data_IF_502379172816
#
_entry.id   IF_502379172816
#
_cell.length_a   1.000
_cell.length_b   1.000
_cell.length_c   1.000
_cell.angle_alpha   90.00
_cell.angle_beta   90.00
_cell.angle_gamma   90.00
#
_symmetry.space_group_name_H-M   'P 1'
#
loop_
_entity.id
_entity.type
_entity.pdbx_description
1 polymer ?
#
# COMPACT_ATOMS: atom_id res chain seq x y z
N UNK A 1 13.76 -4.71 -23.20
CA UNK A 1 12.88 -5.96 -23.12
C UNK A 1 11.90 -5.70 -22.32
N UNK A 2 10.76 -5.54 -22.37
CA UNK A 2 9.38 -5.17 -20.82
C UNK A 2 9.66 -6.24 -20.38
N UNK A 3 9.71 -6.01 -18.78
CA UNK A 3 9.17 -7.13 -18.02
C UNK A 3 7.90 -7.59 -18.26
N UNK A 4 7.46 -8.66 -18.06
CA UNK A 4 5.74 -9.44 -18.51
C UNK A 4 5.46 -8.54 -17.31
N UNK A 5 3.84 -7.88 -17.76
CA UNK A 5 2.65 -7.66 -16.57
C UNK A 5 2.57 -8.19 -15.69
N UNK A 6 3.06 -8.26 -14.53
CA UNK A 6 2.45 -9.28 -13.09
C UNK A 6 1.23 -9.32 -12.98
N UNK A 7 0.81 -10.93 -13.37
CA UNK A 7 -0.12 -11.52 -13.73
C UNK A 7 -1.24 -10.71 -12.61
N UNK A 8 -2.58 -10.08 -12.64
CA UNK A 8 -2.75 -9.80 -11.19
C UNK A 8 -2.94 -10.80 -10.59
N UNK A 9 -2.44 -10.37 -9.11
CA UNK A 9 -2.63 -11.41 -8.11
C UNK A 9 -4.46 -11.40 -7.43
N UNK A 10 -4.36 -12.30 -6.55
CA UNK A 10 -5.73 -12.18 -6.36
C UNK A 10 -6.19 -10.83 -4.90
N UNK A 11 -5.00 -10.12 -4.28
CA UNK A 11 -4.60 -9.11 -3.87
C UNK A 11 -4.64 -7.93 -4.68
N UNK A 12 -4.81 -8.30 -6.27
CA UNK A 12 -4.65 -6.39 -6.75
C UNK A 12 -5.93 -6.56 -6.99
N UNK A 13 -7.33 -7.53 -7.08
CA UNK A 13 -8.71 -7.09 -7.35
C UNK A 13 -9.59 -7.28 -6.29
N UNK A 14 -9.66 -8.28 -5.58
CA UNK A 14 -10.40 -8.45 -3.94
C UNK A 14 -10.05 -7.40 -2.99
N UNK A 15 -8.80 -7.26 -2.97
CA UNK A 15 -8.16 -6.56 -1.72
C UNK A 15 -7.59 -5.00 -2.21
N UNK A 16 -7.99 -4.91 -3.46
CA UNK A 16 -7.36 -3.63 -4.11
C UNK A 16 -7.87 -2.11 -3.19
N UNK A 17 -6.95 -1.39 -3.41
CA UNK A 17 -7.25 0.08 -2.87
C UNK A 17 -8.82 0.53 -2.89
N UNK A 18 -9.39 0.60 -4.30
CA UNK A 18 -10.78 0.81 -4.57
C UNK A 18 -11.78 0.02 -3.92
N UNK A 19 -11.65 -1.61 -3.29
CA UNK A 19 -12.52 -2.25 -2.61
C UNK A 19 -12.95 -1.72 -1.10
N UNK A 20 -12.03 -1.29 -0.43
CA UNK A 20 -12.36 -0.66 0.94
C UNK A 20 -13.93 -0.23 1.00
N UNK A 21 -14.18 0.61 0.41
CA UNK A 21 -15.35 1.26 0.46
C UNK A 21 -16.63 -0.29 0.51
N UNK A 22 -16.32 -1.08 -0.29
CA UNK A 22 -17.29 -2.06 -0.19
C UNK A 22 -16.97 -2.59 0.38
N UNK A 23 -16.38 -3.37 1.26
CA UNK A 23 -15.48 -4.52 2.41
C UNK A 23 -16.72 -3.38 3.43
N UNK A 24 -15.93 -2.01 3.95
CA UNK A 24 -17.04 -1.10 5.04
C UNK A 24 -18.80 -1.28 4.28
N UNK A 25 -19.19 -1.35 3.32
CA UNK A 25 -20.54 -1.33 3.29
C UNK A 25 -20.96 -2.40 3.24
N UNK A 26 -20.38 -3.68 2.74
CA UNK A 26 -20.72 -5.33 2.75
C UNK A 26 -20.73 -5.23 4.97
N UNK A 27 -19.70 -4.63 5.41
CA UNK A 27 -19.05 -5.98 6.48
C UNK A 27 -20.73 -4.59 7.61
N UNK A 28 -20.71 -3.54 7.41
CA UNK A 28 -22.05 -2.63 8.32
C UNK A 28 -23.32 -3.08 8.28
N UNK A 29 -23.76 -3.79 6.70
CA UNK A 29 -24.96 -4.42 6.32
C UNK A 29 -25.42 -5.90 6.93
N UNK A 30 -24.00 -6.53 6.68
CA UNK A 30 -24.13 -7.79 7.24
C UNK A 30 -24.40 -7.89 9.06
N UNK A 31 -23.78 -6.41 9.42
CA UNK A 31 -23.52 -6.25 11.20
C UNK A 31 -25.23 -5.79 11.82
N UNK A 32 -26.01 -5.05 11.16
CA UNK A 32 -27.12 -4.19 11.36
C UNK A 32 -27.97 -5.71 10.76
N UNK A 33 -28.08 -6.36 9.59
CA UNK A 33 -28.44 -7.55 9.40
C UNK A 33 -28.85 -8.46 10.33
N UNK A 34 -27.46 -9.07 10.60
CA UNK A 34 -27.37 -9.85 11.86
C UNK A 34 -27.87 -9.56 13.23
N UNK A 35 -28.05 -8.74 13.52
CA UNK A 35 -28.36 -7.91 14.97
C UNK A 35 -30.11 -8.18 14.61
N UNK A 36 -30.94 -7.55 13.75
CA UNK A 36 -32.05 -7.97 13.34
C UNK A 36 -32.38 -9.34 13.19
N UNK A 37 -31.78 -10.14 12.39
CA UNK A 37 -32.14 -11.39 12.60
C UNK A 37 -32.24 -12.34 13.55
N UNK A 38 -30.88 -11.50 14.50
CA UNK A 38 -30.70 -11.87 15.51
C UNK A 38 -32.26 -11.81 16.83
N UNK A 39 -32.22 -10.81 16.35
CA UNK A 39 -33.65 -10.15 17.35
C UNK A 39 -35.39 -10.98 16.88
N UNK A 40 -35.45 -11.68 15.58
CA UNK A 40 -36.69 -12.49 15.24
C UNK A 40 -36.40 -13.90 15.43
N UNK A 41 -34.85 -14.37 15.61
CA UNK A 41 -34.17 -15.90 16.14
C UNK A 41 -34.60 -16.07 17.10
N UNK A 42 -34.30 -15.02 18.61
CA UNK A 42 -34.40 -15.08 19.60
C UNK A 42 -35.85 -15.64 19.97
N UNK A 43 -36.90 -14.57 19.27
CA UNK A 43 -38.63 -14.71 19.27
C UNK A 43 -38.71 -16.42 19.12
N UNK A 44 -37.97 -16.68 17.75
CA UNK A 44 -39.07 -17.72 16.99
C UNK A 44 -38.78 -19.16 18.23
N UNK A 45 -38.88 -20.53 18.24
CA UNK A 45 -39.37 -21.00 18.71
C UNK A 45 -38.26 -22.19 18.11
N UNK A 46 -37.12 -21.94 17.75
CA UNK A 46 -35.99 -22.68 16.94
C UNK A 46 -35.34 -23.33 18.03
N UNK A 47 -34.68 -24.53 17.93
CA UNK A 47 -33.69 -24.82 18.82
C UNK A 47 -32.63 -24.20 19.46
N UNK A 48 -32.13 -23.73 20.94
CA UNK A 48 -31.46 -23.07 21.10
C UNK A 48 -29.70 -23.29 20.26
N UNK A 49 -29.19 -24.88 19.95
CA UNK A 49 -28.24 -24.78 19.24
C UNK A 49 -28.36 -23.91 17.95
N UNK A 50 -29.60 -23.84 17.15
CA UNK A 50 -29.36 -23.50 16.18
C UNK A 50 -29.06 -21.62 16.35
N UNK A 51 -29.29 -21.32 17.35
CA UNK A 51 -29.14 -19.85 17.47
C UNK A 51 -28.03 -19.85 17.97
N UNK A 52 -27.24 -20.29 18.70
CA UNK A 52 -25.67 -20.44 18.75
C UNK A 52 -25.34 -20.72 17.46
N UNK A 53 -25.28 -21.45 16.35
CA UNK A 53 -24.57 -21.59 15.75
C UNK A 53 -24.64 -20.41 14.44
N UNK A 54 -25.95 -19.96 14.62
CA UNK A 54 -26.15 -18.60 13.74
C UNK A 54 -25.74 -17.41 14.29
N UNK A 55 -25.42 -17.25 15.58
CA UNK A 55 -24.75 -16.46 16.23
C UNK A 55 -23.13 -16.70 15.88
N UNK A 56 -22.58 -18.00 15.91
CA UNK A 56 -21.20 -17.92 15.42
C UNK A 56 -20.74 -18.15 14.19
N UNK A 57 -21.57 -18.34 13.30
CA UNK A 57 -21.57 -17.77 11.85
C UNK A 57 -21.65 -16.64 11.38
N UNK A 58 -22.50 -15.41 11.98
CA UNK A 58 -22.50 -13.84 11.94
C UNK A 58 -21.33 -13.24 12.66
N UNK A 59 -20.67 -13.93 13.66
CA UNK A 59 -19.74 -13.56 13.96
C UNK A 59 -18.37 -13.53 13.12
N UNK A 60 -18.41 -15.00 12.67
CA UNK A 60 -17.43 -15.03 11.44
C UNK A 60 -17.62 -14.48 10.57
N UNK A 61 -18.92 -14.09 10.43
CA UNK A 61 -18.86 -12.78 8.78
C UNK A 61 -18.25 -11.48 9.16
N UNK A 62 -18.43 -10.99 10.15
CA UNK A 62 -17.65 -9.67 10.82
C UNK A 62 -16.28 -9.67 10.59
N UNK A 63 -16.15 -10.82 11.49
CA UNK A 63 -14.43 -11.01 11.56
C UNK A 63 -13.80 -11.08 10.22
N UNK A 64 -14.34 -11.54 9.43
CA UNK A 64 -13.84 -11.70 7.78
C UNK A 64 -14.22 -10.38 7.35
N UNK A 65 -15.40 -9.64 7.13
CA UNK A 65 -15.12 -8.14 6.97
C UNK A 65 -14.50 -7.36 7.13
N UNK A 66 -14.00 -7.35 8.50
CA UNK A 66 -12.89 -6.87 9.52
C UNK A 66 -11.65 -6.81 8.79
N UNK A 67 -11.50 -7.89 8.86
CA UNK A 67 -10.22 -8.40 8.03
C UNK A 67 -9.63 -8.19 6.44
N UNK A 68 -10.99 -7.97 5.82
CA UNK A 68 -11.09 -7.50 4.60
C UNK A 68 -10.86 -6.05 4.52
N UNK A 69 -11.33 -5.24 5.06
CA UNK A 69 -10.98 -3.84 5.62
C UNK A 69 -9.90 -3.96 6.10
N UNK A 70 -9.11 -4.45 6.73
CA UNK A 70 -7.77 -4.02 7.53
C UNK A 70 -6.95 -4.27 6.29
N UNK A 71 -7.06 -5.49 5.38
CA UNK A 71 -5.84 -6.07 4.14
C UNK A 71 -6.11 -4.66 3.10
N UNK A 72 -7.19 -4.53 2.97
CA UNK A 72 -7.51 -3.35 1.86
C UNK A 72 -6.79 -1.97 2.23
N UNK A 73 -7.06 -1.61 3.21
CA UNK A 73 -6.00 -0.44 4.38
C UNK A 73 -4.97 -0.78 4.20
N UNK A 74 -4.11 -1.49 4.46
CA UNK A 74 -2.46 -1.76 4.36
C UNK A 74 -2.11 -1.75 2.82
N UNK A 75 -3.19 -2.53 1.84
CA UNK A 75 -2.81 -2.47 0.85
C UNK A 75 -2.85 -0.77 -0.29
N UNK A 76 -3.74 -0.11 0.32
CA UNK A 76 -3.83 1.54 0.03
C UNK A 76 -2.20 2.09 0.51
N UNK A 77 -2.02 1.66 2.08
CA UNK A 77 -0.80 1.81 2.33
C UNK A 77 0.25 1.36 1.86
N UNK A 78 0.50 0.38 0.92
CA UNK A 78 1.45 0.11 0.35
C UNK A 78 1.58 1.10 -1.27
N UNK A 79 0.58 0.99 -1.85
CA UNK A 79 0.30 2.17 -2.75
C UNK A 79 0.70 3.37 -2.42
N UNK A 80 -0.04 4.15 -1.61
CA UNK A 80 0.71 5.28 -1.31
C UNK A 80 2.25 5.37 -1.19
N UNK A 81 2.87 4.05 -0.59
CA UNK A 81 4.50 4.44 -0.52
C UNK A 81 5.13 4.08 -2.11
N UNK A 82 4.17 3.64 -2.78
CA UNK A 82 5.00 3.15 -4.31
C UNK A 82 5.41 4.46 -5.06
N UNK A 83 6.59 4.21 -5.35
CA UNK A 83 7.57 5.45 -6.36
C UNK A 83 7.81 4.80 -7.71
N UNK A 84 8.05 5.30 -8.57
CA UNK A 84 9.08 5.28 -9.86
C UNK A 84 10.18 6.03 -10.02
N UNK A 85 10.81 5.66 -9.77
CA UNK A 85 12.24 5.84 -10.23
C UNK A 85 12.39 6.89 -11.69
N UNK A 86 12.51 8.35 -11.80
CA UNK A 86 12.81 8.87 -12.58
C UNK A 86 13.92 9.49 -12.76
N UNK A 87 14.18 9.57 -14.35
CA UNK A 87 15.20 10.20 -14.98
C UNK A 87 15.04 11.58 -14.34
N UNK A 88 16.25 12.42 -14.15
CA UNK A 88 15.52 13.98 -13.85
C UNK A 88 16.08 14.38 -15.22
N UNK A 89 14.92 15.12 -15.72
CA UNK A 89 14.85 15.99 -16.82
C UNK A 89 16.06 16.70 -17.57
N UNK A 90 16.98 17.04 -17.03
CA UNK A 90 18.69 17.56 -17.01
C UNK A 90 19.17 16.57 -18.06
N UNK A 91 18.73 15.29 -18.10
CA UNK A 91 19.67 13.85 -18.42
C UNK A 91 18.89 13.59 -19.83
N UNK A 92 19.59 13.69 -20.75
CA UNK A 92 19.45 13.61 -22.63
C UNK A 92 18.98 11.94 -22.54
N UNK A 93 17.71 12.60 -22.95
CA UNK A 93 16.50 11.31 -23.20
C UNK A 93 17.09 10.02 -24.36
N UNK A 94 17.91 10.17 -24.68
CA UNK A 94 18.86 9.11 -25.24
C UNK A 94 19.92 8.31 -24.43
N UNK A 95 20.14 8.46 -23.39
CA UNK A 95 21.52 7.80 -22.79
C UNK A 95 20.63 6.37 -22.00
N UNK A 96 20.28 4.86 -22.51
CA UNK A 96 19.59 3.96 -21.82
C UNK A 96 20.69 3.50 -20.78
N UNK A 97 22.06 3.83 -20.33
CA UNK A 97 22.89 3.45 -19.20
C UNK A 97 22.55 4.76 -17.67
N UNK A 98 21.88 5.86 -18.17
CA UNK A 98 21.60 6.55 -17.05
C UNK A 98 20.59 5.76 -15.88
N UNK A 99 21.62 5.81 -14.62
CA UNK A 99 21.40 5.20 -13.48
C UNK A 99 20.80 5.86 -12.51
N UNK A 100 19.57 6.35 -11.76
CA UNK A 100 19.39 6.95 -10.50
C UNK A 100 19.65 6.66 -9.45
N UNK A 101 20.94 7.50 -8.61
CA UNK A 101 21.89 6.87 -7.72
C UNK A 101 20.92 7.21 -6.25
N UNK A 102 20.53 6.17 -5.63
CA UNK A 102 20.27 6.23 -4.30
C UNK A 102 21.11 6.58 -3.75
N UNK A 103 21.58 7.63 -2.95
CA UNK A 103 22.08 8.27 -1.85
C UNK A 103 22.64 7.89 -0.35
N UNK A 104 23.52 7.69 0.05
CA UNK A 104 24.17 7.66 1.49
C UNK A 104 22.98 7.97 2.76
N UNK A 105 23.19 9.62 2.13
CA UNK A 105 22.73 10.33 2.80
C UNK A 105 22.19 12.06 2.03
N UNK A 106 21.51 12.36 2.72
CA UNK A 106 20.26 13.30 1.93
C UNK A 106 21.33 14.72 1.77
N UNK A 107 21.80 14.68 0.70
CA UNK A 107 22.54 15.81 0.07
C UNK A 107 23.13 15.59 -1.43
N UNK A 108 23.17 16.23 -2.39
CA UNK A 108 23.78 16.08 -3.55
C UNK A 108 25.11 15.37 -3.79
N UNK A 109 25.50 15.98 -3.25
CA UNK A 109 27.12 15.47 -3.51
C UNK A 109 27.34 13.96 -2.18
N UNK A 110 26.68 13.54 -1.96
CA UNK A 110 26.84 12.41 -0.98
C UNK A 110 27.30 11.54 -2.31
N UNK A 111 27.96 10.22 -1.54
CA UNK A 111 27.95 8.72 -2.76
C UNK A 111 26.42 8.16 -2.76
N UNK A 112 26.69 7.26 -4.11
CA UNK A 112 25.85 6.52 -3.87
C UNK A 112 26.04 5.21 -3.38
N UNK A 113 24.87 5.09 -2.66
CA UNK A 113 24.92 3.54 -2.16
C UNK A 113 24.01 2.10 -3.13
N UNK A 114 23.17 2.77 -3.65
CA UNK A 114 22.50 1.77 -4.35
C UNK A 114 22.19 2.83 -5.85
N UNK A 115 22.16 1.88 -6.79
CA UNK A 115 21.93 2.26 -8.35
C UNK A 115 20.61 1.69 -8.49
N UNK A 116 19.22 2.57 -9.25
CA UNK A 116 18.12 2.11 -9.54
C UNK A 116 18.20 2.31 -11.01
N UNK A 117 17.60 1.50 -11.93
CA UNK A 117 16.97 1.59 -12.74
C UNK A 117 16.11 2.25 -13.46
N UNK A 118 16.21 3.43 -14.40
CA UNK A 118 14.65 4.03 -14.77
C UNK A 118 13.23 3.20 -15.03
N UNK A 119 12.46 3.69 -14.54
CA UNK A 119 11.07 3.07 -14.33
C UNK A 119 11.12 1.69 -13.06
N UNK A 120 11.91 1.50 -12.39
CA UNK A 120 12.14 0.61 -11.55
C UNK A 120 11.25 0.92 -10.56
N UNK A 121 10.41 0.51 -9.60
CA UNK A 121 9.41 0.54 -8.99
C UNK A 121 10.29 0.33 -7.74
N UNK A 122 9.82 1.38 -6.49
CA UNK A 122 10.42 1.32 -5.31
C UNK A 122 9.45 1.90 -3.92
N UNK A 123 9.89 1.62 -3.07
CA UNK A 123 8.99 1.87 -1.83
C UNK A 123 9.54 2.72 -0.80
N UNK A 124 8.83 4.06 -0.66
CA UNK A 124 9.32 5.15 0.42
C UNK A 124 9.01 4.58 1.87
N UNK A 125 10.21 4.53 2.62
CA UNK A 125 10.16 4.03 3.91
C UNK A 125 8.99 5.25 5.00
N UNK A 126 8.86 4.89 5.74
CA UNK A 126 7.90 5.55 6.89
C UNK A 126 8.83 6.36 8.01
N UNK A 127 8.41 7.14 8.64
CA UNK A 127 9.37 7.29 9.34
C UNK A 127 8.83 7.14 10.99
N UNK A 128 9.21 7.19 12.11
CA UNK A 128 8.74 6.68 13.52
C UNK A 128 7.19 7.37 13.78
N UNK A 129 6.37 8.45 12.84
CA UNK A 129 5.01 9.03 13.10
C UNK A 129 4.23 8.39 12.17
N UNK A 130 4.64 7.88 11.48
CA UNK A 130 3.98 7.18 10.17
C UNK A 130 3.79 7.69 8.82
N UNK A 131 4.26 8.62 8.74
CA UNK A 131 4.79 9.70 7.29
C UNK A 131 5.90 9.20 6.59
N UNK A 132 5.72 9.35 5.33
CA UNK A 132 6.81 9.21 4.24
C UNK A 132 8.51 9.81 5.24
N UNK A 133 9.27 8.94 5.29
CA UNK A 133 10.55 9.30 6.02
C UNK A 133 10.98 10.42 4.89
N UNK A 134 11.05 11.46 5.06
CA UNK A 134 11.78 13.11 4.52
C UNK A 134 12.47 14.06 5.15
N UNK A 135 13.61 14.31 4.31
CA UNK A 135 14.49 15.13 4.66
C UNK A 135 14.47 16.58 3.74
N UNK A 136 14.70 17.65 4.75
CA UNK A 136 14.42 19.29 3.70
C UNK A 136 15.85 19.34 3.99
N UNK A 137 16.69 19.60 2.75
CA UNK A 137 17.65 20.32 2.91
C UNK A 137 17.62 21.99 2.77
N UNK A 138 18.60 22.67 3.36
CA UNK A 138 18.43 24.42 3.52
C UNK A 138 17.78 24.87 2.20
N UNK A 139 18.72 24.27 1.29
CA UNK A 139 17.79 24.69 -0.32
C UNK A 139 16.69 24.78 -0.46
N UNK A 140 15.45 23.79 0.64
CA UNK A 140 14.30 23.61 0.13
C UNK A 140 14.27 21.94 -0.31
N UNK A 141 15.33 21.34 -0.75
CA UNK A 141 14.58 20.12 -1.46
C UNK A 141 14.50 19.05 -0.81
N UNK A 142 13.49 18.39 -1.10
CA UNK A 142 12.96 17.04 -0.64
C UNK A 142 13.48 15.71 -0.86
N UNK A 143 13.84 15.21 -0.35
CA UNK A 143 14.81 13.84 -0.40
C UNK A 143 13.98 12.51 0.49
N UNK A 144 13.54 11.81 0.12
CA UNK A 144 12.58 10.63 0.44
C UNK A 144 13.58 9.45 0.62
N UNK A 145 13.48 8.55 1.83
CA UNK A 145 14.36 7.57 1.81
C UNK A 145 13.47 6.32 1.01
N UNK A 146 13.92 5.83 0.28
CA UNK A 146 13.55 4.70 -0.99
C UNK A 146 14.05 3.30 -0.74
N UNK A 147 13.50 2.35 -0.69
CA UNK A 147 14.45 0.83 -0.62
C UNK A 147 13.37 0.28 -2.44
N UNK A 148 14.15 0.02 -3.18
CA UNK A 148 13.82 -1.47 -3.94
C UNK A 148 12.49 -2.45 -3.41
N UNK A 149 12.05 -2.89 -4.21
CA UNK A 149 10.34 -3.90 -3.78
C UNK A 149 11.28 -5.06 -3.17
N UNK A 150 12.75 -5.54 -3.74
CA UNK A 150 13.39 -6.40 -2.97
C UNK A 150 14.27 -6.60 -1.93
N UNK A 151 14.06 -5.08 -1.47
CA UNK A 151 14.68 -4.75 -0.33
C UNK A 151 16.04 -4.72 -0.38
N UNK A 152 17.09 -5.19 -1.30
CA UNK A 152 18.46 -5.21 -1.21
C UNK A 152 19.06 -3.69 -2.01
N UNK A 153 18.40 -2.82 -2.11
CA UNK A 153 18.56 -1.79 -2.37
C UNK A 153 18.05 -0.49 -1.90
N UNK A 154 18.91 0.03 -1.22
CA UNK A 154 17.99 1.31 -0.13
C UNK A 154 19.22 3.22 -0.10
N UNK A 155 18.23 4.12 -0.28
CA UNK A 155 19.05 5.22 0.30
C UNK A 155 18.42 6.51 -0.05
N UNK A 156 18.64 7.40 -0.28
CA UNK A 156 18.09 8.41 -0.13
C UNK A 156 18.45 9.00 -1.85
N UNK A 157 16.76 9.97 -2.31
CA UNK A 157 16.46 10.14 -3.65
C UNK A 157 15.48 11.51 -3.95
N UNK A 158 15.85 12.44 -4.57
CA UNK A 158 15.09 13.63 -4.42
C UNK A 158 13.43 13.20 -5.12
N UNK A 159 12.58 14.33 -5.02
CA UNK A 159 11.33 14.46 -5.56
C UNK A 159 11.43 14.31 -7.30
N UNK A 160 12.58 14.87 -7.72
CA UNK A 160 12.92 14.79 -9.14
C UNK A 160 13.48 13.06 -9.79
N UNK A 161 13.45 12.75 -9.03
CA UNK A 161 14.15 11.70 -9.26
C UNK A 161 13.26 10.16 -9.16
N UNK A 162 12.28 10.56 -7.71
CA UNK A 162 11.25 9.84 -7.64
C UNK A 162 9.43 10.52 -7.67
N UNK A 163 8.62 10.25 -8.68
CA UNK A 163 7.71 10.52 -9.31
C UNK A 163 6.78 8.92 -8.18
N UNK A 164 5.65 9.76 -7.28
CA UNK A 164 4.78 8.64 -6.17
C UNK A 164 3.42 8.37 -7.20
N UNK A 165 3.44 7.22 -7.32
CA UNK A 165 2.19 6.60 -8.06
C UNK A 165 1.26 7.30 -7.61
N UNK A 166 0.66 7.02 -6.10
CA UNK A 166 -0.57 8.06 -5.84
C UNK A 166 0.08 9.22 -5.38
N UNK A 167 -0.62 10.62 -5.36
CA UNK A 167 -0.19 11.90 -4.93
C UNK A 167 -1.37 12.13 -4.19
#
# INVERSE_FOLDING_TARGET
AGLPPASPSADDFYFAPESISIWVLATTIAFWLGIYLGLILTRSYISGFAKITGVIGWAGIIAFGTYAIWRADRNIDFLAREAVAVLPATTNEGNETAVIRLRRYAGGANDANAELKPGEVVRIDKDDTGQLKMHVTKDQVKWYLARSISGGKKGWATEKELVRILQ
#
